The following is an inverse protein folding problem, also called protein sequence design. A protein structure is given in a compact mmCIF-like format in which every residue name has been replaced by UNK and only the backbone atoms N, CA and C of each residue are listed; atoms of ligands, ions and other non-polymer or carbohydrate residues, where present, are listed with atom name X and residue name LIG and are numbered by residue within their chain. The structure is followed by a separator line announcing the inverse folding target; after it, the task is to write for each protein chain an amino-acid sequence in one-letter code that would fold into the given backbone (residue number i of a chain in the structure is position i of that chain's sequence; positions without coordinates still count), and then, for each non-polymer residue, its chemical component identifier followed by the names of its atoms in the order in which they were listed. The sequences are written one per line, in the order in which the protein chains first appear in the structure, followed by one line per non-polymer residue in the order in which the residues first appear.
data_IF_738642884072
#
_entry.id   IF_738642884072
#
_cell.length_a   1.000
_cell.length_b   1.000
_cell.length_c   1.000
_cell.angle_alpha   90.00
_cell.angle_beta   90.00
_cell.angle_gamma   90.00
#
_symmetry.space_group_name_H-M   'P 1'
#
loop_
_entity.id
_entity.type
_entity.pdbx_description
1 polymer ?
#
# COMPACT_ATOMS: atom_id res chain seq x y z
N UNK A 1 16.04 -8.46 26.41
CA UNK A 1 15.82 -7.66 25.93
C UNK A 1 16.58 -6.77 24.82
N UNK A 2 16.39 -7.11 23.71
CA UNK A 2 17.69 -6.51 22.71
C UNK A 2 17.36 -4.54 22.69
N UNK A 3 18.00 -3.92 22.01
CA UNK A 3 18.41 -2.61 21.87
C UNK A 3 18.98 -2.46 20.54
N UNK A 4 18.39 -1.60 19.89
CA UNK A 4 19.13 -1.12 18.71
C UNK A 4 19.18 0.33 18.09
N UNK A 5 19.63 0.90 18.11
CA UNK A 5 20.09 2.34 17.86
C UNK A 5 20.46 2.84 16.50
N UNK A 6 20.09 3.52 16.09
CA UNK A 6 20.44 3.91 14.13
C UNK A 6 19.79 5.42 14.23
N UNK A 7 20.46 5.81 12.84
CA UNK A 7 20.74 7.22 12.62
C UNK A 7 19.84 7.43 10.99
N UNK A 8 19.01 8.46 10.96
CA UNK A 8 18.55 8.65 10.13
C UNK A 8 18.87 10.00 8.97
N UNK A 9 19.34 9.69 8.05
CA UNK A 9 20.31 10.80 7.76
C UNK A 9 19.89 12.11 7.14
N UNK A 10 18.12 12.62 7.65
CA UNK A 10 17.56 13.85 7.27
C UNK A 10 16.47 14.01 8.40
N UNK A 11 16.97 15.20 9.07
CA UNK A 11 16.11 15.73 9.92
C UNK A 11 14.84 16.14 9.76
N UNK A 12 14.50 17.07 8.45
CA UNK A 12 13.62 17.41 8.13
C UNK A 12 12.40 16.10 7.96
N UNK A 13 13.18 14.79 7.21
CA UNK A 13 12.47 13.83 6.51
C UNK A 13 12.16 12.99 8.21
N UNK A 14 12.97 13.17 9.12
CA UNK A 14 12.29 12.38 10.28
C UNK A 14 11.23 13.21 10.78
N UNK A 15 10.91 14.41 11.26
CA UNK A 15 10.05 15.09 11.56
C UNK A 15 8.71 14.72 10.75
N UNK A 16 8.93 14.48 9.59
CA UNK A 16 7.88 13.80 8.70
C UNK A 16 7.40 12.87 8.65
N UNK A 17 7.88 11.63 9.18
CA UNK A 17 8.51 10.33 9.32
C UNK A 17 7.35 10.08 11.07
N UNK A 18 8.04 11.08 11.72
CA UNK A 18 7.79 10.38 13.64
C UNK A 18 6.44 11.15 13.80
N UNK A 19 5.60 12.06 12.84
CA UNK A 19 4.23 13.26 13.06
C UNK A 19 4.33 13.92 13.94
N UNK A 20 3.40 14.69 14.14
CA UNK A 20 3.13 15.43 15.40
C UNK A 20 3.09 14.76 16.85
N UNK A 21 3.78 15.25 17.25
CA UNK A 21 3.81 14.47 18.75
C UNK A 21 4.55 13.54 18.98
N UNK A 22 4.97 12.76 17.85
CA UNK A 22 5.63 11.45 17.35
C UNK A 22 4.30 10.05 17.59
N UNK A 23 3.46 10.71 17.03
CA UNK A 23 2.21 10.02 16.84
C UNK A 23 2.28 8.21 15.75
N UNK A 24 3.30 8.60 14.86
CA UNK A 24 3.31 7.54 13.95
C UNK A 24 4.57 6.46 14.66
N UNK A 25 5.26 6.77 15.80
CA UNK A 25 6.60 5.99 16.31
C UNK A 25 5.52 5.69 17.82
N UNK A 26 4.57 5.90 18.30
CA UNK A 26 4.16 5.63 19.47
C UNK A 26 2.59 4.37 18.52
N UNK A 27 2.51 4.63 17.70
CA UNK A 27 1.63 3.57 16.87
C UNK A 27 2.13 2.54 16.50
N UNK A 28 3.57 2.72 16.26
CA UNK A 28 4.21 1.33 16.07
C UNK A 28 5.04 0.29 17.21
N UNK A 29 4.85 1.59 18.30
CA UNK A 29 5.20 1.30 19.73
C UNK A 29 4.12 0.18 20.83
N UNK A 30 2.88 0.40 20.32
CA UNK A 30 1.49 -0.04 20.17
C UNK A 30 1.28 -1.32 19.45
N UNK A 31 1.89 -1.23 18.26
CA UNK A 31 1.43 -2.77 17.31
C UNK A 31 2.29 -3.27 17.71
N UNK A 32 3.86 -2.84 17.84
CA UNK A 32 4.70 -4.40 17.98
C UNK A 32 5.23 -4.60 19.65
N UNK A 33 4.61 -3.77 20.67
CA UNK A 33 5.28 -3.89 22.26
C UNK A 33 6.34 -3.85 21.93
N UNK A 34 6.71 -2.73 21.82
CA UNK A 34 8.31 -2.16 21.61
C UNK A 34 8.41 -0.77 22.46
N UNK A 35 9.45 -0.19 22.85
CA UNK A 35 9.50 0.97 23.49
C UNK A 35 10.54 1.59 22.45
N UNK A 36 9.94 2.50 21.73
CA UNK A 36 10.82 3.92 20.67
C UNK A 36 11.20 5.34 21.55
N UNK A 37 12.40 5.34 21.20
CA UNK A 37 12.61 7.07 21.76
C UNK A 37 13.62 7.55 20.42
N UNK A 38 13.45 8.67 20.04
CA UNK A 38 13.48 9.94 19.14
C UNK A 38 14.44 10.93 19.69
N UNK A 39 15.76 11.59 19.33
CA UNK A 39 16.43 12.37 19.59
C UNK A 39 17.26 13.28 18.31
N UNK A 40 16.70 13.70 17.93
CA UNK A 40 16.82 14.39 16.37
C UNK A 40 16.36 13.15 15.46
N UNK A 41 17.71 12.84 15.01
CA UNK A 41 18.08 11.62 13.84
C UNK A 41 18.40 10.67 14.25
N UNK A 42 18.41 10.43 15.59
CA UNK A 42 18.75 9.46 16.34
C UNK A 42 17.49 8.28 17.21
N UNK A 43 17.43 7.32 16.19
CA UNK A 43 16.28 6.51 16.91
C UNK A 43 16.84 5.39 17.49
N UNK A 44 15.75 4.98 18.76
CA UNK A 44 16.56 3.52 19.49
C UNK A 44 15.57 2.84 20.27
N UNK A 45 15.75 1.46 19.59
CA UNK A 45 14.52 0.55 19.89
C UNK A 45 14.34 -0.34 21.10
N UNK A 46 13.88 -0.30 21.91
CA UNK A 46 13.73 -1.50 23.21
C UNK A 46 12.48 -2.73 22.87
N UNK A 47 12.94 -3.80 23.25
CA UNK A 47 12.27 -4.89 22.80
C UNK A 47 12.33 -6.20 23.22
N UNK A 48 11.73 -7.20 21.79
CA UNK A 48 12.74 -8.36 22.20
C UNK A 48 12.78 -8.39 20.56
N UNK A 49 13.52 -9.34 20.39
CA UNK A 49 14.37 -9.59 18.82
C UNK A 49 13.59 -9.45 18.09
N UNK A 50 12.80 -10.14 17.62
CA UNK A 50 11.82 -9.93 17.03
C UNK A 50 11.29 -8.31 16.56
N UNK A 51 10.49 -8.18 17.24
CA UNK A 51 9.84 -6.86 17.38
C UNK A 51 10.72 -5.71 17.23
N UNK A 52 11.86 -5.52 17.78
CA UNK A 52 12.76 -4.71 16.94
C UNK A 52 13.09 -4.73 15.68
N UNK A 53 13.54 -5.95 15.06
CA UNK A 53 14.28 -5.96 13.83
C UNK A 53 12.74 -5.76 12.60
N UNK A 54 11.79 -5.80 13.39
CA UNK A 54 10.62 -5.68 12.72
C UNK A 54 10.05 -4.12 12.62
N UNK A 55 10.09 -3.09 13.96
CA UNK A 55 10.37 -2.38 14.00
C UNK A 55 11.40 -1.58 13.29
N UNK A 56 12.29 -1.60 13.14
CA UNK A 56 13.22 -0.84 12.35
C UNK A 56 13.03 -0.87 10.98
N UNK A 57 12.65 -2.07 10.78
CA UNK A 57 12.29 -2.24 9.17
C UNK A 57 10.72 -1.39 9.05
N UNK A 58 9.84 -1.57 9.38
CA UNK A 58 8.61 -0.36 9.45
C UNK A 58 9.09 0.97 9.39
N UNK A 59 10.16 1.58 10.02
CA UNK A 59 10.90 2.52 10.30
C UNK A 59 11.80 2.61 8.91
N UNK A 60 12.55 2.20 8.57
CA UNK A 60 12.92 2.21 6.78
C UNK A 60 12.41 2.26 5.84
N UNK A 61 11.26 1.57 6.15
CA UNK A 61 10.04 1.48 4.99
C UNK A 61 9.19 2.50 5.06
N UNK A 62 8.81 3.28 6.09
CA UNK A 62 8.32 4.53 6.36
C UNK A 62 9.30 6.01 5.63
N UNK A 63 10.43 5.46 6.12
CA UNK A 63 11.53 6.13 6.15
C UNK A 63 11.85 7.12 4.30
N UNK A 64 12.23 5.49 3.33
CA UNK A 64 12.09 5.17 2.09
C UNK A 64 10.34 5.71 1.51
N UNK A 65 8.94 6.27 2.36
CA UNK A 65 8.09 6.77 1.26
C UNK A 65 8.45 8.26 1.60
N UNK A 66 8.78 8.52 2.73
CA UNK A 66 8.65 10.38 3.33
C UNK A 66 9.83 10.90 2.28
N UNK A 67 11.29 9.95 1.65
CA UNK A 67 11.98 10.69 0.84
C UNK A 67 11.25 10.69 -0.75
N UNK A 68 10.27 10.22 -0.93
CA UNK A 68 9.76 9.81 -1.95
C UNK A 68 8.65 11.68 -1.63
N UNK A 69 8.31 12.07 -1.09
CA UNK A 69 7.47 13.14 -0.73
C UNK A 69 6.13 12.65 -0.16
N UNK A 70 6.05 11.16 0.19
CA UNK A 70 4.69 10.74 0.59
C UNK A 70 4.49 11.15 2.06
N UNK A 71 3.39 11.39 2.20
CA UNK A 71 2.69 11.93 3.56
C UNK A 71 2.35 10.84 4.46
N UNK A 72 2.68 10.30 5.79
CA UNK A 72 2.79 9.25 6.45
C UNK A 72 1.30 9.77 7.52
N UNK A 73 0.66 9.03 7.34
CA UNK A 73 -0.85 8.47 8.52
C UNK A 73 -0.64 7.29 8.66
N UNK A 74 -1.71 7.19 9.72
CA UNK A 74 -1.93 5.74 10.41
C UNK A 74 -1.82 4.65 9.32
N UNK A 75 -2.93 4.39 8.37
CA UNK A 75 -2.31 3.70 7.33
C UNK A 75 -1.61 3.04 7.18
N UNK A 76 -0.38 4.23 6.59
CA UNK A 76 1.22 3.78 6.00
C UNK A 76 1.64 3.08 7.17
N UNK A 77 1.61 3.61 8.28
CA UNK A 77 2.19 3.36 9.56
C UNK A 77 1.62 1.51 9.66
N UNK A 78 0.34 1.45 9.86
CA UNK A 78 0.09 0.18 9.63
C UNK A 78 0.36 -1.04 8.76
N UNK A 79 0.21 -0.38 7.63
CA UNK A 79 0.72 -0.88 6.24
C UNK A 79 2.05 -1.38 6.09
N UNK A 80 3.26 -0.19 6.93
CA UNK A 80 4.33 -0.91 6.83
C UNK A 80 5.03 -1.65 7.95
N UNK A 81 3.88 -1.29 9.26
CA UNK A 81 3.80 -2.94 10.28
C UNK A 81 4.05 -3.89 9.54
N UNK A 82 2.94 -4.63 9.07
CA UNK A 82 2.80 -5.61 8.34
C UNK A 82 3.43 -5.89 7.45
N UNK A 83 4.08 -5.07 6.65
CA UNK A 83 4.87 -5.42 5.47
C UNK A 83 6.19 -6.14 6.40
N UNK A 84 6.85 -5.41 7.54
CA UNK A 84 8.09 -5.61 8.07
C UNK A 84 7.52 -7.06 8.66
N UNK A 85 6.54 -8.14 9.18
CA UNK A 85 5.97 -9.12 9.87
C UNK A 85 6.24 -10.09 8.28
N UNK A 86 5.85 -9.79 7.57
CA UNK A 86 5.85 -10.58 6.16
C UNK A 86 7.72 -10.71 5.68
N UNK A 87 8.47 -10.24 6.27
CA UNK A 87 9.78 -10.35 6.03
C UNK A 87 9.93 -8.95 4.89
N UNK A 88 11.71 -8.92 4.75
CA UNK A 88 12.16 -8.15 3.37
C UNK A 88 11.93 -8.83 1.78
N UNK A 89 10.82 -9.35 1.93
CA UNK A 89 10.61 -10.42 0.32
C UNK A 89 10.85 -9.13 -0.67
N UNK A 90 12.59 -9.33 -1.01
CA UNK A 90 12.99 -8.68 -2.59
C UNK A 90 12.71 -9.94 -3.35
N UNK A 91 11.38 -9.20 -3.87
CA UNK A 91 10.81 -10.00 -5.32
C UNK A 91 11.51 -9.60 -6.14
N UNK A 92 12.52 -10.71 -7.26
CA UNK A 92 13.74 -10.35 -8.17
C UNK A 92 14.39 -9.52 -7.73
N UNK A 93 15.08 -8.73 -6.51
CA UNK A 93 15.97 -8.21 -5.93
C UNK A 93 15.53 -6.82 -6.29
N UNK A 94 13.89 -6.43 -6.49
CA UNK A 94 13.47 -5.38 -6.41
C UNK A 94 13.16 -4.47 -4.62
N UNK A 95 13.32 -3.81 -4.23
CA UNK A 95 12.44 -3.56 -3.02
C UNK A 95 11.07 -3.22 -3.54
N UNK A 96 10.33 -3.55 -2.49
CA UNK A 96 8.80 -3.84 -2.69
C UNK A 96 8.10 -2.01 -2.74
N UNK A 97 9.35 -1.54 -1.83
CA UNK A 97 9.06 0.22 -1.47
C UNK A 97 9.57 0.97 -3.03
N UNK A 98 10.07 0.13 -3.96
CA UNK A 98 10.08 1.16 -5.34
C UNK A 98 9.03 1.08 -6.43
N UNK A 99 7.80 -0.05 -6.09
CA UNK A 99 6.79 -0.10 -6.66
C UNK A 99 5.90 1.35 -6.53
N UNK A 100 5.79 1.99 -7.79
CA UNK A 100 5.19 3.52 -7.17
C UNK A 100 3.91 3.75 -8.25
N UNK A 101 2.81 3.09 -8.58
CA UNK A 101 1.86 3.81 -9.72
C UNK A 101 1.01 4.80 -9.63
N UNK A 102 1.73 5.76 -10.99
CA UNK A 102 1.65 7.30 -10.72
C UNK A 102 0.18 7.29 -11.38
N UNK A 103 -0.89 8.48 -10.88
CA UNK A 103 -2.07 8.33 -11.33
C UNK A 103 -2.26 9.93 -10.59
N UNK A 104 -2.98 10.78 -12.24
CA UNK A 104 -2.98 12.15 -12.16
C UNK A 104 -3.62 12.94 -10.83
N UNK A 105 -3.84 12.42 -9.34
CA UNK A 105 -4.23 12.72 -8.59
C UNK A 105 -3.12 12.30 -7.48
N UNK A 106 -2.87 11.34 -7.39
CA UNK A 106 -1.55 11.00 -6.58
C UNK A 106 -0.99 9.61 -6.94
N UNK A 107 -0.16 9.17 -6.21
CA UNK A 107 0.49 7.89 -6.06
C UNK A 107 0.29 6.95 -5.03
N UNK A 108 -0.02 5.56 -5.96
CA UNK A 108 -0.11 4.50 -5.16
C UNK A 108 1.06 3.50 -5.20
N UNK A 109 1.09 3.02 -3.78
CA UNK A 109 1.45 1.78 -3.59
C UNK A 109 1.42 1.03 -2.84
N UNK A 110 2.00 -0.25 -3.36
CA UNK A 110 1.53 -1.69 -2.58
C UNK A 110 1.21 -1.53 -0.68
N UNK A 111 0.09 -2.01 -0.17
CA UNK A 111 0.34 -2.26 1.10
C UNK A 111 0.74 -3.34 2.03
N UNK A 112 1.00 -4.23 1.01
CA UNK A 112 1.13 -5.84 1.65
C UNK A 112 2.38 -6.12 0.18
N UNK A 113 3.23 -7.20 1.19
CA UNK A 113 3.93 -8.33 -0.17
C UNK A 113 3.36 -8.51 -1.19
N UNK A 114 2.08 -9.44 -0.94
CA UNK A 114 1.54 -9.95 -1.86
C UNK A 114 0.30 -8.74 -2.85
N UNK A 115 0.22 -7.55 -2.95
CA UNK A 115 -0.41 -6.94 -3.25
C UNK A 115 0.94 -5.95 -4.63
N UNK A 116 2.01 -6.23 -4.17
CA UNK A 116 2.96 -5.88 -4.44
C UNK A 116 3.35 -6.51 -5.75
N UNK A 117 3.67 -8.24 -4.94
CA UNK A 117 3.51 -9.28 -6.02
C UNK A 117 2.51 -8.91 -7.30
N UNK A 118 1.54 -8.78 -7.06
CA UNK A 118 0.26 -8.69 -7.86
C UNK A 118 0.64 -8.18 -9.06
N UNK A 119 1.14 -6.45 -8.60
CA UNK A 119 1.35 -5.65 -9.36
C UNK A 119 2.52 -6.02 -10.61
N UNK A 120 3.55 -6.10 -9.82
CA UNK A 120 4.57 -6.76 -10.54
C UNK A 120 4.18 -8.22 -11.91
N UNK A 121 3.45 -8.60 -11.12
CA UNK A 121 2.88 -10.05 -11.88
C UNK A 121 2.13 -9.32 -13.19
N UNK A 122 1.44 -7.63 -13.05
CA UNK A 122 0.47 -7.40 -13.77
C UNK A 122 1.37 -6.84 -15.06
N UNK A 123 2.72 -6.24 -14.38
CA UNK A 123 3.74 -5.30 -15.38
C UNK A 123 4.36 -6.37 -16.27
N UNK A 124 4.50 -7.79 -15.91
CA UNK A 124 5.37 -8.54 -16.51
C UNK A 124 4.68 -9.28 -17.36
N UNK A 125 3.45 -9.84 -16.91
CA UNK A 125 2.58 -10.38 -17.62
C UNK A 125 1.35 -9.99 -18.43
N UNK A 126 1.33 -11.05 -19.92
CA UNK A 126 0.19 -10.41 -20.73
C UNK A 126 -1.49 -10.81 -20.57
N UNK A 127 -1.39 -11.41 -19.36
CA UNK A 127 -2.75 -12.42 -18.75
C UNK A 127 -2.43 -12.77 -16.97
N UNK A 128 -3.10 -12.16 -16.15
CA UNK A 128 -3.05 -12.07 -14.63
C UNK A 128 -4.17 -12.35 -14.12
N UNK A 129 -4.45 -13.57 -13.45
CA UNK A 129 -5.78 -13.93 -12.67
C UNK A 129 -5.38 -13.11 -11.45
N UNK A 130 -6.07 -12.36 -10.77
CA UNK A 130 -6.06 -12.00 -9.22
C UNK A 130 -7.52 -12.61 -8.57
N UNK A 131 -6.68 -13.84 -7.46
CA UNK A 131 -8.06 -14.67 -6.60
C UNK A 131 -7.63 -13.66 -4.92
N UNK A 132 -8.90 -13.97 -4.71
CA UNK A 132 -8.69 -13.55 -3.32
C UNK A 132 -10.07 -13.04 -2.97
N UNK A 133 -10.31 -12.55 -0.95
CA UNK A 133 -11.74 -12.11 -0.71
C UNK A 133 -11.74 -10.43 -0.66
N UNK A 134 -12.98 -10.32 -0.88
CA UNK A 134 -13.16 -9.49 -1.13
C UNK A 134 -12.20 -8.05 -0.04
N UNK A 135 -12.52 -6.69 -0.35
CA UNK A 135 -12.15 -5.38 0.26
C UNK A 135 -10.12 -5.75 0.16
N UNK A 136 -9.28 -6.68 -0.50
CA UNK A 136 -8.30 -6.83 -0.91
C UNK A 136 -7.72 -6.00 -1.80
N UNK A 137 -8.38 -5.03 -2.07
CA UNK A 137 -7.52 -4.13 -3.66
C UNK A 137 -7.53 -4.79 -5.12
N UNK A 138 -7.77 -5.55 -5.22
CA UNK A 138 -7.49 -6.50 -6.52
C UNK A 138 -7.76 -6.02 -7.72
N UNK A 139 -9.16 -5.63 -7.82
CA UNK A 139 -9.80 -4.21 -8.67
C UNK A 139 -8.75 -2.79 -9.12
N UNK A 140 -9.05 -2.11 -7.65
CA UNK A 140 -8.37 -0.95 -7.76
C UNK A 140 -7.01 -1.30 -8.34
N UNK A 141 -6.05 -1.89 -7.63
CA UNK A 141 -4.58 -2.17 -8.45
C UNK A 141 -4.53 -2.15 -9.56
N UNK A 142 -5.13 -3.08 -10.07
CA UNK A 142 -5.50 -3.51 -11.69
C UNK A 142 -5.93 -1.86 -12.17
N UNK A 143 -6.73 -1.51 -12.15
CA UNK A 143 -6.90 -0.14 -12.15
C UNK A 143 -5.94 0.97 -12.25
N UNK A 144 -5.60 0.78 -10.98
CA UNK A 144 -3.98 2.39 -10.92
C UNK A 144 -3.14 2.16 -11.69
N UNK A 145 -2.71 0.55 -12.11
CA UNK A 145 -1.70 0.04 -12.71
C UNK A 145 -1.98 0.45 -14.13
N UNK A 146 -3.33 0.62 -14.71
CA UNK A 146 -3.66 0.30 -16.03
C UNK A 146 -3.85 1.90 -16.23
N UNK A 147 -4.14 2.57 -15.40
CA UNK A 147 -4.16 4.61 -15.68
C UNK A 147 -2.63 5.00 -15.79
N UNK A 148 -1.84 4.00 -14.89
CA UNK A 148 -0.33 4.52 -14.87
C UNK A 148 0.41 4.11 -16.10
N UNK A 149 0.16 3.23 -16.66
CA UNK A 149 0.61 2.84 -18.11
C UNK A 149 -0.14 3.22 -19.08
N UNK A 150 -1.38 3.88 -18.94
CA UNK A 150 -1.96 5.27 -19.73
C UNK A 150 -1.27 6.11 -20.06
N UNK A 151 -1.37 6.76 -18.76
CA UNK A 151 -0.43 7.74 -18.31
C UNK A 151 0.91 7.85 -18.98
N UNK A 152 1.59 7.03 -18.61
CA UNK A 152 2.95 6.49 -19.80
C UNK A 152 3.20 6.70 -21.47
N UNK A 153 1.70 6.79 -21.45
CA UNK A 153 1.78 6.20 -23.06
C UNK A 153 2.23 4.34 -23.57
N UNK A 154 1.85 3.74 -23.00
CA UNK A 154 2.55 2.38 -22.65
C UNK A 154 1.03 1.51 -23.76
N UNK A 155 -0.10 2.31 -23.21
CA UNK A 155 -1.50 1.73 -23.79
C UNK A 155 -1.84 3.18 -24.31
N UNK A 156 -3.35 2.61 -24.93
CA UNK A 156 -3.60 3.99 -26.10
C UNK A 156 -5.46 3.95 -25.31
N UNK A 157 -5.95 2.74 -24.58
CA UNK A 157 -7.12 2.35 -24.12
C UNK A 157 -7.27 1.49 -22.58
N UNK A 158 -8.38 1.80 -21.75
CA UNK A 158 -8.50 0.79 -21.00
C UNK A 158 -9.89 0.26 -21.07
N UNK A 159 -9.75 -0.98 -21.33
CA UNK A 159 -11.50 -2.01 -21.36
C UNK A 159 -11.71 -2.50 -19.88
N UNK A 160 -12.68 -2.12 -19.21
CA UNK A 160 -13.45 -2.94 -18.36
C UNK A 160 -14.49 -3.39 -18.70
N UNK A 161 -14.44 -4.31 -18.05
CA UNK A 161 -15.43 -5.44 -17.67
C UNK A 161 -16.10 -6.01 -16.61
N UNK A 162 -17.04 -6.54 -16.14
CA UNK A 162 -17.75 -7.05 -15.28
C UNK A 162 -19.20 -7.71 -15.52
N UNK A 163 -19.35 -8.88 -14.81
CA UNK A 163 -20.82 -9.16 -15.13
C UNK A 163 -21.26 -8.95 -14.04
N UNK A 164 -22.65 -8.63 -15.14
CA UNK A 164 -23.71 -7.45 -14.52
C UNK A 164 -24.83 -8.75 -13.04
N UNK A 165 -24.47 -9.45 -13.04
CA UNK A 165 -24.88 -10.07 -11.83
C UNK A 165 -23.69 -11.13 -11.32
N UNK A 166 -23.65 -11.02 -10.53
CA UNK A 166 -22.93 -12.00 -9.11
C UNK A 166 -23.83 -13.09 -9.04
N UNK A 167 -22.82 -14.15 -8.76
CA UNK A 167 -23.46 -15.75 -9.02
C UNK A 167 -24.46 -15.77 -7.83
N UNK A 168 -26.13 -16.24 -8.06
CA UNK A 168 -27.13 -15.97 -7.27
C UNK A 168 -27.64 -14.71 -7.18
N UNK A 169 -27.46 -13.60 -8.02
CA UNK A 169 -28.38 -12.79 -8.03
C UNK A 169 -29.27 -12.46 -9.30
N UNK A 170 -30.55 -11.70 -9.04
CA UNK A 170 -31.28 -11.62 -10.09
C UNK A 170 -31.83 -10.08 -10.28
N UNK A 171 -30.67 -9.67 -11.51
CA UNK A 171 -30.82 -7.79 -11.91
C UNK A 171 -32.37 -7.46 -11.48
N UNK A 172 -33.47 -8.52 -11.89
CA UNK A 172 -34.75 -7.86 -11.35
C UNK A 172 -34.86 -7.60 -9.97
N UNK A 173 -34.37 -7.94 -9.31
CA UNK A 173 -34.27 -7.56 -7.58
C UNK A 173 -34.58 -5.82 -7.52
N UNK A 174 -33.40 -5.62 -8.45
CA UNK A 174 -33.49 -3.62 -8.72
C UNK A 174 -34.12 -3.02 -9.02
N UNK A 175 -34.44 -1.77 -8.72
CA UNK A 175 -35.30 -1.10 -9.37
C UNK A 175 -34.67 -0.13 -10.29
N UNK A 176 -35.65 0.43 -11.76
CA UNK A 176 -34.89 1.31 -12.25
C UNK A 176 -34.72 0.40 -13.66
N UNK A 177 -34.19 1.26 -15.02
CA UNK A 177 -33.66 0.84 -16.45
C UNK A 177 -32.47 -0.21 -15.94
N UNK A 178 -32.19 -0.80 -17.15
CA UNK A 178 -31.48 -1.93 -17.30
C UNK A 178 -29.33 -1.02 -16.72
N UNK A 179 -29.53 0.62 -17.04
CA UNK A 179 -27.90 0.79 -16.82
C UNK A 179 -28.00 1.60 -15.36
N UNK A 180 -29.41 1.57 -14.55
CA UNK A 180 -29.49 1.86 -13.59
C UNK A 180 -29.16 0.93 -12.39
N UNK A 181 -29.64 -0.47 -12.90
CA UNK A 181 -29.57 -1.88 -12.31
C UNK A 181 -28.16 -2.03 -12.63
N UNK A 182 -27.12 -1.38 -13.29
CA UNK A 182 -25.33 -1.74 -13.63
C UNK A 182 -24.73 -0.96 -12.97
N UNK A 183 -24.89 0.33 -12.49
CA UNK A 183 -23.83 1.31 -11.92
C UNK A 183 -23.81 0.89 -10.71
N UNK A 184 -24.31 0.46 -9.87
CA UNK A 184 -23.67 -0.27 -8.62
C UNK A 184 -22.63 -1.30 -8.88
N UNK A 185 -22.48 -1.98 -9.71
CA UNK A 185 -21.74 -2.57 -9.93
C UNK A 185 -20.57 -2.36 -10.77
N UNK A 186 -20.50 -0.79 -11.84
CA UNK A 186 -19.60 -0.10 -11.89
C UNK A 186 -18.61 0.77 -11.53
N UNK A 187 -19.51 0.90 -9.99
CA UNK A 187 -19.00 2.05 -9.26
C UNK A 187 -17.87 1.79 -8.35
N UNK A 188 -16.95 0.50 -8.01
CA UNK A 188 -15.89 0.68 -7.79
C UNK A 188 -14.70 0.51 -8.71
N UNK A 189 -15.05 0.13 -10.42
CA UNK A 189 -14.60 0.98 -11.35
C UNK A 189 -14.20 2.21 -11.23
N UNK A 190 -15.02 2.85 -11.41
CA UNK A 190 -15.30 4.59 -11.59
C UNK A 190 -14.32 4.74 -10.15
N UNK A 191 -14.34 4.25 -8.87
CA UNK A 191 -13.50 5.03 -7.55
C UNK A 191 -12.47 4.82 -7.66
N UNK A 192 -11.92 3.50 -8.78
CA UNK A 192 -10.38 3.73 -9.30
C UNK A 192 -9.71 4.64 -9.85
N UNK A 193 -10.32 4.91 -10.88
CA UNK A 193 -10.35 5.67 -12.19
C UNK A 193 -10.17 7.38 -11.48
N UNK A 194 -10.74 7.46 -10.60
CA UNK A 194 -10.66 9.37 -9.92
C UNK A 194 -10.05 9.37 -8.84
#
# INVERSE_FOLDING_TARGET
MAEVNFELYNNQLVQQLVGASDANLRLIEKILNVEISSFGNQINIKGSQDAVDQAKTAIDLLYGKVSKGIEIGEQEVKAAVRMSEEGPEKIDGQNLNDIVLKTKKRHIYPRSATQAKYIQEMMKNELVFGLGPAGTGKTYLAVALAVSMMLEGKIDKIILSRPAVEAGENLGFLPGDLKDKVDPYLRPLYDALY
#
